data_IF_757383937164
#
_entry.id   IF_757383937164
#
_cell.length_a   1.000
_cell.length_b   1.000
_cell.length_c   1.000
_cell.angle_alpha   90.00
_cell.angle_beta   90.00
_cell.angle_gamma   90.00
#
_symmetry.space_group_name_H-M   'P 1'
#
loop_
_entity.id
_entity.type
_entity.pdbx_description
1 polymer ?
#
# COMPACT_ATOMS: atom_id res chain seq x y z
N UNK A 1 -37.87 -3.09 -4.04
CA UNK A 1 -36.63 -3.26 -5.24
C UNK A 1 -35.34 -2.58 -4.27
N UNK A 2 -34.36 -3.51 -4.09
CA UNK A 2 -33.21 -3.25 -3.15
C UNK A 2 -32.07 -2.56 -4.37
N UNK A 3 -31.66 -1.62 -3.19
CA UNK A 3 -30.71 -0.54 -4.05
C UNK A 3 -29.52 -0.98 -4.61
N UNK A 4 -29.34 -1.12 -5.97
CA UNK A 4 -28.02 -1.20 -6.95
C UNK A 4 -27.39 -0.58 -6.11
N UNK A 5 -26.46 -1.17 -5.54
CA UNK A 5 -24.82 -0.80 -4.98
C UNK A 5 -24.54 -0.06 -6.49
N UNK A 6 -24.26 0.76 -7.12
CA UNK A 6 -23.17 1.09 -7.61
C UNK A 6 -22.61 0.93 -7.95
N UNK A 7 -21.48 0.61 -9.15
CA UNK A 7 -19.88 0.38 -9.34
C UNK A 7 -19.22 1.15 -8.81
N UNK A 8 -19.73 2.20 -8.61
CA UNK A 8 -18.93 3.68 -7.65
C UNK A 8 -19.07 3.40 -6.20
N UNK A 9 -20.07 2.95 -5.83
CA UNK A 9 -20.22 2.32 -4.17
C UNK A 9 -19.39 1.52 -3.61
N UNK A 10 -19.37 0.01 -4.83
CA UNK A 10 -18.39 -1.06 -4.64
C UNK A 10 -17.01 -0.88 -4.63
N UNK A 11 -16.72 0.36 -5.22
CA UNK A 11 -15.12 0.36 -6.09
C UNK A 11 -14.77 1.72 -4.21
N UNK A 12 -15.90 2.16 -3.89
CA UNK A 12 -15.20 3.26 -2.51
C UNK A 12 -15.36 2.12 -1.32
N UNK A 13 -16.31 0.97 -1.08
CA UNK A 13 -16.48 0.44 0.38
C UNK A 13 -14.73 -0.33 0.75
N UNK A 14 -13.97 -0.75 0.04
CA UNK A 14 -12.67 -1.26 0.71
C UNK A 14 -12.59 -0.29 1.28
N UNK A 15 -11.96 1.09 0.45
CA UNK A 15 -11.93 2.09 1.08
C UNK A 15 -11.78 2.95 2.85
N UNK A 16 -13.76 2.58 2.66
CA UNK A 16 -14.58 2.92 3.50
C UNK A 16 -14.06 2.01 4.64
N UNK A 17 -13.90 0.94 4.77
CA UNK A 17 -14.25 -0.59 5.20
C UNK A 17 -12.58 -0.03 6.36
N UNK A 18 -11.43 0.49 5.69
CA UNK A 18 -9.79 0.45 6.48
C UNK A 18 -9.96 2.28 6.58
N UNK A 19 -11.30 3.57 6.53
CA UNK A 19 -10.85 4.57 6.81
C UNK A 19 -10.63 5.06 8.22
N UNK A 20 -10.45 3.79 9.13
CA UNK A 20 -9.74 3.69 10.33
C UNK A 20 -7.77 3.71 10.26
N UNK A 21 -8.03 2.46 9.26
CA UNK A 21 -5.98 2.52 9.11
C UNK A 21 -6.01 3.68 8.49
N UNK A 22 -6.51 4.89 7.50
CA UNK A 22 -6.42 5.71 6.68
C UNK A 22 -5.72 6.82 7.64
N UNK A 23 -7.27 6.94 8.49
CA UNK A 23 -6.95 8.38 9.13
C UNK A 23 -5.72 8.39 9.86
N UNK A 24 -4.84 9.68 10.26
CA UNK A 24 -3.77 10.40 10.36
C UNK A 24 -2.46 9.51 10.06
N UNK A 25 -2.71 8.62 8.91
CA UNK A 25 -1.78 8.15 8.23
C UNK A 25 -0.80 8.77 6.68
N UNK A 26 0.36 8.50 6.38
CA UNK A 26 1.00 9.23 5.30
C UNK A 26 0.06 7.90 4.32
N UNK A 27 -0.12 8.25 3.22
CA UNK A 27 -0.74 7.69 2.56
C UNK A 27 0.47 7.33 1.08
N UNK A 28 0.76 6.04 0.61
CA UNK A 28 1.37 5.78 -0.70
C UNK A 28 0.71 4.77 -1.51
N UNK A 29 0.45 5.03 -2.91
CA UNK A 29 0.09 4.21 -3.53
C UNK A 29 1.14 4.29 -4.61
N UNK A 30 0.99 2.86 -5.32
CA UNK A 30 1.33 2.34 -6.65
C UNK A 30 0.20 3.31 -7.55
N UNK A 31 0.99 2.85 -8.97
CA UNK A 31 0.43 3.29 -10.29
C UNK A 31 -1.23 3.04 -10.55
N UNK A 32 -1.20 1.24 -10.32
CA UNK A 32 -2.71 1.22 -9.99
C UNK A 32 -3.45 1.31 -9.09
N UNK A 33 -2.94 1.19 -7.90
CA UNK A 33 -4.21 2.22 -6.46
C UNK A 33 -3.97 3.35 -7.35
N UNK A 34 -3.40 4.72 -7.44
CA UNK A 34 -3.68 6.08 -7.93
C UNK A 34 -4.68 6.07 -8.87
N UNK A 35 -4.57 4.85 -9.49
CA UNK A 35 -5.55 5.11 -11.10
C UNK A 35 -6.91 4.62 -10.17
N UNK A 36 -7.52 3.77 -9.46
CA UNK A 36 -8.45 3.47 -8.85
C UNK A 36 -8.58 4.71 -7.69
N UNK A 37 -8.22 5.13 -7.33
CA UNK A 37 -8.48 6.29 -6.53
C UNK A 37 -8.73 7.59 -7.25
N UNK A 38 -8.10 8.11 -8.42
CA UNK A 38 -7.99 9.18 -9.33
C UNK A 38 -9.46 8.74 -9.81
N UNK A 39 -9.65 7.79 -10.41
CA UNK A 39 -11.32 7.50 -11.40
C UNK A 39 -12.34 7.15 -10.28
N UNK A 40 -12.67 6.69 -9.02
CA UNK A 40 -13.33 5.66 -8.71
C UNK A 40 -14.10 6.72 -7.07
N UNK A 41 -12.73 7.36 -6.61
CA UNK A 41 -13.13 8.36 -5.09
C UNK A 41 -12.96 9.99 -5.57
N UNK A 42 -12.37 9.95 -6.32
CA UNK A 42 -12.07 11.68 -6.79
C UNK A 42 -10.76 11.98 -6.16
N UNK A 43 -10.53 13.30 -6.41
CA UNK A 43 -9.11 13.71 -5.51
C UNK A 43 -9.09 14.13 -4.39
N UNK A 44 -9.80 14.29 -3.75
CA UNK A 44 -10.07 14.16 -2.08
C UNK A 44 -10.53 13.81 -1.55
N UNK A 45 -10.80 12.44 -2.17
CA UNK A 45 -11.66 11.42 -0.95
C UNK A 45 -10.35 10.93 0.09
N UNK A 46 -9.07 9.89 -0.27
CA UNK A 46 -8.29 10.09 0.94
C UNK A 46 -7.85 10.69 1.80
N UNK A 47 -7.94 11.88 1.46
CA UNK A 47 -7.88 13.08 2.37
C UNK A 47 -8.63 13.31 3.98
N UNK A 48 -9.92 13.12 2.67
CA UNK A 48 -11.69 13.26 3.32
C UNK A 48 -11.66 12.20 4.50
N UNK A 49 -11.04 10.78 4.32
CA UNK A 49 -10.92 10.19 5.26
C UNK A 49 -9.43 9.98 6.57
N UNK A 50 -8.94 11.26 6.60
CA UNK A 50 -8.15 11.41 7.44
C UNK A 50 -6.81 11.37 6.81
N UNK A 51 -6.56 10.88 5.57
CA UNK A 51 -4.92 10.86 4.71
C UNK A 51 -4.41 12.16 5.29
N UNK A 52 -3.13 12.16 5.93
CA UNK A 52 -2.50 13.52 5.86
C UNK A 52 -1.70 13.69 4.99
N UNK A 53 -1.03 13.21 3.88
CA UNK A 53 -0.47 13.46 2.84
C UNK A 53 -1.12 12.21 1.79
N UNK A 54 -1.24 11.90 0.15
CA UNK A 54 -1.26 10.87 -0.64
C UNK A 54 -0.13 11.11 -1.66
N UNK A 55 0.99 10.21 -1.37
CA UNK A 55 1.73 10.36 -2.23
C UNK A 55 2.10 9.01 -3.51
N UNK A 56 3.31 9.28 -4.36
CA UNK A 56 3.29 8.29 -5.24
C UNK A 56 4.53 7.21 -4.94
N UNK A 57 4.22 5.96 -4.70
CA UNK A 57 5.31 4.85 -3.94
C UNK A 57 6.10 4.52 -4.28
N UNK A 58 6.06 4.68 -6.35
CA UNK A 58 7.25 4.30 -6.81
C UNK A 58 8.56 5.79 -7.05
N UNK A 59 8.02 7.13 -6.60
CA UNK A 59 8.47 8.17 -6.37
C UNK A 59 8.86 8.28 -4.78
N UNK A 60 8.76 8.08 -3.96
CA UNK A 60 8.92 8.65 -2.52
C UNK A 60 9.99 9.44 -2.73
N UNK A 61 9.87 10.38 -1.52
CA UNK A 61 10.63 11.73 -0.75
C UNK A 61 10.68 11.77 0.12
N UNK A 62 11.79 12.34 1.37
CA UNK A 62 11.42 12.77 2.45
C UNK A 62 10.23 14.34 2.30
N UNK A 63 10.36 14.74 1.50
CA UNK A 63 9.19 15.85 1.50
C UNK A 63 8.30 15.67 1.90
N UNK A 64 7.91 14.27 1.58
CA UNK A 64 6.35 13.76 1.73
C UNK A 64 5.72 14.04 2.94
N UNK A 65 6.57 13.94 4.02
CA UNK A 65 6.33 13.68 5.19
C UNK A 65 5.68 15.77 5.91
N UNK A 66 6.91 16.43 4.43
CA UNK A 66 6.68 18.04 5.47
C UNK A 66 5.22 18.80 5.33
N UNK A 67 4.21 18.31 4.50
CA UNK A 67 3.16 18.41 4.45
C UNK A 67 1.89 18.48 5.70
N UNK A 68 2.34 16.77 6.41
CA UNK A 68 1.78 17.21 7.92
C UNK A 68 2.70 17.71 9.03
N UNK A 69 4.15 17.57 8.53
CA UNK A 69 5.09 18.42 10.09
C UNK A 69 4.51 19.85 9.79
N UNK A 70 4.50 20.44 8.84
CA UNK A 70 3.65 21.74 8.84
C UNK A 70 2.71 22.31 9.83
N UNK A 71 1.84 20.90 8.99
CA UNK A 71 0.26 21.45 9.48
C UNK A 71 0.09 20.47 10.42
N UNK A 72 0.28 19.79 11.26
CA UNK A 72 0.10 19.25 12.23
C UNK A 72 1.23 19.43 13.29
N UNK A 73 2.45 19.76 13.00
CA UNK A 73 3.52 19.66 13.82
C UNK A 73 4.19 18.95 14.50
N UNK A 74 4.05 17.45 13.48
CA UNK A 74 4.84 16.05 14.08
C UNK A 74 4.85 15.70 12.44
N UNK A 75 6.05 14.51 12.60
CA UNK A 75 6.70 13.86 11.76
C UNK A 75 5.21 12.61 11.77
N UNK A 76 4.98 11.89 10.71
CA UNK A 76 3.80 10.78 10.62
C UNK A 76 4.56 10.10 11.35
N UNK A 77 3.79 8.98 11.76
CA UNK A 77 4.44 8.07 12.62
C UNK A 77 3.60 6.73 12.05
N UNK A 78 2.45 6.80 11.19
CA UNK A 78 2.00 5.92 10.76
C UNK A 78 1.96 6.03 9.10
N UNK A 79 2.31 4.66 8.29
CA UNK A 79 2.15 4.57 7.09
C UNK A 79 0.97 3.78 6.68
N UNK A 80 0.59 4.62 5.28
CA UNK A 80 -0.35 3.22 4.66
C UNK A 80 0.18 3.18 3.31
N UNK A 81 0.02 1.64 2.97
CA UNK A 81 0.80 1.59 1.47
C UNK A 81 -0.48 0.99 0.38
N UNK A 82 -1.28 1.50 -0.58
CA UNK A 82 -1.86 0.41 -1.34
C UNK A 82 -1.35 0.10 -2.60
N UNK A 83 -0.93 -1.36 -2.81
CA UNK A 83 -0.57 -1.73 -3.99
C UNK A 83 -1.40 -2.64 -4.74
N UNK A 84 -1.64 -2.44 -6.01
CA UNK A 84 -1.86 -3.27 -7.05
C UNK A 84 -1.30 -4.59 -8.04
N UNK A 85 0.56 -4.40 -7.47
CA UNK A 85 1.29 -5.43 -7.38
C UNK A 85 1.33 -6.17 -6.56
N UNK A 86 2.44 -7.79 -7.13
CA UNK A 86 2.80 -8.55 -6.21
C UNK A 86 3.99 -7.85 -5.42
N UNK A 87 3.60 -8.72 -3.83
CA UNK A 87 4.80 -8.36 -2.83
C UNK A 87 5.93 -8.00 -3.23
N UNK A 88 6.67 -9.07 -4.04
CA UNK A 88 8.02 -9.23 -4.45
C UNK A 88 8.22 -8.20 -5.37
N UNK A 89 7.26 -7.58 -6.26
CA UNK A 89 7.98 -6.05 -7.26
C UNK A 89 7.71 -4.88 -6.77
N UNK A 90 6.44 -4.70 -5.81
CA UNK A 90 6.41 -3.64 -4.61
C UNK A 90 7.48 -3.66 -3.83
N UNK A 91 8.23 -4.53 -3.16
CA UNK A 91 9.38 -4.59 -2.49
C UNK A 91 10.34 -3.34 -2.23
N UNK A 92 11.36 -3.38 -3.15
CA UNK A 92 12.13 -2.55 -3.39
C UNK A 92 11.65 -1.18 -2.94
N UNK A 93 10.41 -0.73 -3.30
CA UNK A 93 9.93 0.39 -3.09
C UNK A 93 9.12 0.79 -2.14
N UNK A 94 8.68 -0.51 -0.60
CA UNK A 94 8.46 -0.35 0.55
C UNK A 94 9.63 -0.42 1.45
N UNK A 95 10.89 -1.02 0.96
CA UNK A 95 11.95 -1.18 1.43
C UNK A 95 12.22 0.38 1.78
N UNK A 96 12.67 1.31 0.59
CA UNK A 96 13.15 1.92 0.33
C UNK A 96 11.86 3.47 1.00
N UNK A 97 11.11 3.10 0.71
CA UNK A 97 9.58 4.06 1.66
C UNK A 97 10.33 3.87 3.59
N UNK A 98 10.61 3.09 4.06
CA UNK A 98 10.71 3.09 5.16
C UNK A 98 12.37 3.16 6.00
N UNK A 99 13.41 3.55 4.67
CA UNK A 99 13.94 3.76 4.92
C UNK A 99 14.59 5.76 4.74
N UNK A 100 13.26 6.26 3.83
CA UNK A 100 12.97 7.85 3.62
C UNK A 100 12.27 8.04 5.11
N UNK A 101 11.25 7.83 5.61
CA UNK A 101 10.75 7.59 6.93
C UNK A 101 11.17 7.06 8.16
N UNK A 102 12.13 7.13 8.42
CA UNK A 102 13.02 6.63 9.69
C UNK A 102 12.21 6.23 10.55
N UNK A 103 11.04 7.42 11.12
CA UNK A 103 11.01 7.90 12.78
C UNK A 103 9.31 7.08 12.57
N UNK A 104 8.62 6.35 11.57
CA UNK A 104 7.56 5.41 11.18
C UNK A 104 7.64 4.51 12.22
N UNK A 105 6.37 4.32 13.26
CA UNK A 105 6.51 2.69 13.90
C UNK A 105 5.16 1.84 13.56
N UNK A 106 4.22 2.27 12.81
CA UNK A 106 3.45 1.37 12.07
C UNK A 106 3.22 1.84 10.64
N UNK A 107 3.29 0.55 9.56
CA UNK A 107 3.31 0.49 8.16
C UNK A 107 2.31 -0.59 8.19
N UNK A 108 1.38 -0.05 7.55
CA UNK A 108 0.00 -1.39 6.76
C UNK A 108 0.28 -1.11 5.44
N UNK A 109 0.23 -2.31 4.80
CA UNK A 109 0.52 -2.56 3.48
C UNK A 109 -1.37 -3.46 2.77
N UNK A 110 -1.87 -2.50 1.86
CA UNK A 110 -2.90 -3.25 1.48
C UNK A 110 -2.47 -3.59 0.34
N UNK A 111 -2.93 -5.23 -0.18
CA UNK A 111 -2.47 -5.54 -1.26
C UNK A 111 -3.88 -5.75 -1.87
N UNK A 112 -3.93 -5.67 -3.08
CA UNK A 112 -4.76 -6.26 -3.96
C UNK A 112 -5.00 -7.93 -4.50
N UNK A 113 -3.75 -8.35 -4.34
CA UNK A 113 -3.31 -9.56 -4.64
C UNK A 113 -3.53 -10.28 -3.17
N UNK A 114 -4.03 -11.34 -3.54
CA UNK A 114 -4.53 -12.10 -1.84
C UNK A 114 -3.55 -13.30 -1.50
N UNK A 115 -3.71 -13.38 -0.72
CA UNK A 115 -2.23 -14.45 -0.05
C UNK A 115 -2.41 -16.10 -0.90
N UNK A 116 -3.77 -16.05 -1.27
CA UNK A 116 -4.01 -17.65 -2.03
C UNK A 116 -3.67 -17.07 -3.74
N UNK A 117 -3.71 -16.38 -3.94
CA UNK A 117 -2.80 -15.57 -5.39
C UNK A 117 -1.41 -15.59 -5.26
N UNK A 118 -0.95 -15.58 -4.15
CA UNK A 118 0.71 -15.38 -4.21
C UNK A 118 1.19 -16.87 -4.29
N UNK A 119 0.31 -17.14 -3.13
CA UNK A 119 0.81 -19.22 -2.79
C UNK A 119 0.82 -19.75 -4.25
N UNK A 120 -0.05 -19.44 -5.40
CA UNK A 120 -0.32 -19.81 -6.66
C UNK A 120 0.76 -19.41 -7.56
N UNK A 121 1.49 -18.62 -6.81
CA UNK A 121 2.51 -18.05 -8.57
C UNK A 121 3.86 -19.30 -8.12
N UNK A 122 4.15 -19.10 -9.74
CA UNK A 122 5.61 -20.25 -9.57
C UNK A 122 6.22 -19.95 -8.33
N UNK A 123 6.92 -20.93 -7.79
CA UNK A 123 8.21 -20.48 -6.75
C UNK A 123 9.23 -19.69 -7.21
N UNK A 124 9.74 -19.50 -8.61
CA UNK A 124 10.68 -18.84 -9.64
C UNK A 124 10.61 -17.41 -9.40
N UNK A 125 8.78 -16.86 -9.69
CA UNK A 125 8.06 -15.48 -9.81
C UNK A 125 8.34 -15.01 -8.46
N UNK A 126 7.65 -15.92 -7.26
CA UNK A 126 7.10 -15.82 -5.63
C UNK A 126 7.71 -16.57 -5.13
N UNK A 127 8.62 -16.34 -4.24
CA UNK A 127 8.65 -17.70 -2.70
C UNK A 127 7.68 -17.62 -1.82
N UNK A 128 6.90 -16.51 -1.86
CA UNK A 128 5.85 -16.68 -0.94
C UNK A 128 5.04 -18.00 -1.00
N UNK A 129 4.62 -18.72 0.55
CA UNK A 129 3.50 -19.36 0.38
C UNK A 129 2.50 -18.82 0.94
N UNK A 130 1.76 -20.17 1.28
CA UNK A 130 0.10 -19.90 1.75
C UNK A 130 0.07 -19.04 2.95
N UNK A 131 1.16 -18.25 3.61
CA UNK A 131 1.57 -17.58 4.60
C UNK A 131 2.37 -16.33 4.29
N UNK A 132 2.07 -16.29 2.89
CA UNK A 132 2.55 -14.76 2.18
C UNK A 132 2.90 -13.77 3.16
N UNK A 133 1.76 -13.15 3.58
CA UNK A 133 1.59 -11.96 4.38
C UNK A 133 2.34 -11.58 5.39
N UNK A 134 2.29 -12.75 6.63
CA UNK A 134 3.36 -13.04 7.50
C UNK A 134 4.99 -12.97 7.23
N UNK A 135 4.79 -13.95 6.13
CA UNK A 135 6.34 -14.04 5.79
C UNK A 135 6.95 -13.13 4.60
N UNK A 136 6.04 -12.40 3.95
CA UNK A 136 6.75 -11.17 3.52
C UNK A 136 6.94 -9.67 4.61
N UNK A 137 5.88 -10.02 5.75
CA UNK A 137 5.99 -8.98 6.79
C UNK A 137 7.68 -9.23 7.65
N UNK A 138 7.84 -10.35 7.52
CA UNK A 138 8.95 -10.79 8.43
C UNK A 138 10.14 -10.85 7.50
N UNK A 139 9.88 -10.88 6.50
CA UNK A 139 11.12 -10.49 4.96
C UNK A 139 11.77 -9.26 5.40
N UNK A 140 10.60 -8.12 4.84
CA UNK A 140 10.77 -7.09 4.91
C UNK A 140 11.14 -6.25 6.28
N UNK A 141 10.84 -6.80 7.55
CA UNK A 141 11.89 -6.44 8.50
C UNK A 141 13.05 -6.47 8.95
N UNK A 142 13.60 -7.93 7.79
CA UNK A 142 14.72 -7.99 8.08
C UNK A 142 15.94 -7.09 7.38
N UNK A 143 15.25 -6.85 5.99
CA UNK A 143 15.76 -6.05 4.73
C UNK A 143 15.70 -4.50 5.06
N UNK A 144 15.15 -4.27 5.94
CA UNK A 144 14.79 -2.35 6.46
C UNK A 144 16.01 -2.66 7.38
N UNK A 145 15.81 -4.04 8.30
CA UNK A 145 16.82 -3.53 9.52
C UNK A 145 18.67 -3.84 8.58
N UNK A 146 19.16 -4.54 7.63
CA UNK A 146 19.69 -4.74 6.93
C UNK A 146 19.95 -3.55 6.17
N UNK A 147 19.09 -2.39 5.76
CA UNK A 147 19.47 -1.75 4.99
C UNK A 147 19.77 -0.30 5.87
N UNK A 148 19.30 -0.04 6.74
CA UNK A 148 19.50 0.84 7.98
C UNK A 148 20.96 0.13 8.73
N UNK A 149 21.42 -1.10 8.78
CA UNK A 149 22.90 -1.25 9.29
C UNK A 149 23.50 -0.45 8.15
N UNK A 150 23.69 -0.82 6.84
CA UNK A 150 24.35 -0.38 5.83
C UNK A 150 24.63 1.06 5.07
N UNK A 151 23.33 1.56 6.07
CA UNK A 151 23.70 3.08 5.89
C UNK A 151 23.72 3.61 7.03
N UNK A 152 24.42 3.04 8.50
CA UNK A 152 24.97 3.59 9.45
C UNK A 152 23.65 3.88 10.44
N UNK A 153 22.45 3.86 10.03
CA UNK A 153 21.16 4.21 10.56
C UNK A 153 20.84 3.57 12.21
N UNK A 154 20.31 3.90 12.89
CA UNK A 154 19.93 2.67 14.02
C UNK A 154 19.11 1.64 13.28
N UNK A 155 19.10 0.42 13.89
CA UNK A 155 18.62 -0.66 13.43
C UNK A 155 17.40 -0.47 14.43
N UNK A 156 15.65 -0.55 13.49
CA UNK A 156 14.54 -0.61 13.91
C UNK A 156 13.93 -1.40 15.12
N UNK A 157 14.21 -1.44 16.58
CA UNK A 157 13.83 -2.13 17.50
C UNK A 157 13.14 -3.08 16.99
N UNK A 158 12.77 -4.49 17.18
CA UNK A 158 11.71 -4.93 16.73
C UNK A 158 10.26 -5.08 17.34
N UNK A 159 10.26 -4.09 18.27
CA UNK A 159 8.97 -3.31 19.41
C UNK A 159 8.85 -2.23 18.38
N UNK A 160 9.28 -1.16 17.83
CA UNK A 160 9.23 -0.09 17.68
C UNK A 160 8.66 0.02 15.97
N UNK A 161 8.83 -1.01 14.96
CA UNK A 161 8.35 -1.13 13.75
C UNK A 161 7.30 -1.97 13.63
N UNK A 162 5.88 -1.62 13.68
CA UNK A 162 4.51 -2.45 13.63
C UNK A 162 4.72 -2.88 11.64
N UNK A 163 4.72 -4.00 11.30
CA UNK A 163 4.28 -4.66 9.81
C UNK A 163 3.50 -5.25 9.66
N UNK A 164 2.08 -4.94 9.06
CA UNK A 164 1.48 -5.83 8.98
C UNK A 164 0.90 -5.76 7.05
N UNK A 165 0.42 -7.02 6.82
CA UNK A 165 -0.40 -6.91 4.59
C UNK A 165 -1.29 -6.64 5.14
N UNK A 166 -2.29 -6.82 4.88
CA UNK A 166 -3.95 -6.90 4.62
C UNK A 166 -3.97 -7.39 3.16
N UNK A 167 -5.57 -8.03 2.91
CA UNK A 167 -5.89 -8.05 1.66
C UNK A 167 -6.65 -6.92 1.38
N UNK A 168 -7.07 -6.23 0.19
CA UNK A 168 -7.72 -5.18 0.31
C UNK A 168 -8.11 -5.10 -1.69
N UNK A 169 -9.17 -5.69 -1.91
CA UNK A 169 -10.02 -5.66 -3.32
C UNK A 169 -9.73 -4.29 -4.45
N UNK A 170 -8.93 -4.05 -4.68
CA UNK A 170 -8.56 -2.78 -5.58
C UNK A 170 -8.67 -3.45 -6.98
N UNK A 171 -9.78 -4.21 -7.44
CA UNK A 171 -9.37 -5.04 -8.90
C UNK A 171 -10.08 -3.97 -10.23
N UNK A 172 -10.95 -2.67 -9.66
CA UNK A 172 -11.92 -2.07 -10.69
C UNK A 172 -11.69 -0.63 -10.41
N UNK A 173 -11.71 0.25 -11.21
CA UNK A 173 -11.87 1.60 -11.49
C UNK A 173 -13.12 1.71 -12.07
N UNK A 174 -14.08 2.18 -11.19
CA UNK A 174 -14.91 3.16 -11.80
C UNK A 174 -15.16 4.17 -12.21
N UNK A 175 -15.63 3.94 -13.72
CA UNK A 175 -15.80 5.77 -13.90
C UNK A 175 -17.47 6.49 -14.27
N UNK A 176 -18.10 5.64 -14.05
CA UNK A 176 -19.66 5.62 -13.80
C UNK A 176 -20.59 4.59 -12.99
N UNK A 177 -21.40 4.89 -12.56
CA UNK A 177 -22.56 3.56 -11.67
C UNK A 177 -22.36 2.28 -12.73
N UNK A 178 -22.16 2.10 -14.05
CA UNK A 178 -22.41 1.10 -14.53
C UNK A 178 -20.90 0.60 -15.49
N UNK A 179 -20.17 1.38 -15.46
CA UNK A 179 -18.90 1.12 -16.35
C UNK A 179 -17.71 1.23 -15.15
N UNK A 180 -16.53 -0.12 -15.46
CA UNK A 180 -15.23 0.07 -14.77
C UNK A 180 -14.59 -0.17 -15.57
N UNK A 181 -13.09 0.00 -15.67
CA UNK A 181 -11.97 -0.51 -15.86
C UNK A 181 -11.43 -1.36 -15.05
N UNK A 182 -9.97 -1.92 -15.58
CA UNK A 182 -9.37 -2.82 -14.44
C UNK A 182 -8.37 -1.64 -13.90
N UNK A 183 -7.82 -1.25 -13.66
CA UNK A 183 -6.26 -0.67 -13.47
C UNK A 183 -5.55 -1.38 -13.56
N UNK A 184 -3.94 -0.67 -14.04
CA UNK A 184 -2.96 -0.63 -14.68
C UNK A 184 -2.32 -1.66 -13.66
N UNK A 185 -2.54 -2.63 -13.26
CA UNK A 185 -2.29 -3.78 -12.11
C UNK A 185 -0.51 -4.04 -13.03
N UNK A 186 -0.09 -4.05 -12.11
CA UNK A 186 2.08 -4.57 -12.83
C UNK A 186 2.21 -5.89 -12.66
N UNK A 187 1.50 -6.82 -12.81
CA UNK A 187 1.88 -8.30 -13.08
C UNK A 187 1.79 -8.56 -14.47
N UNK A 188 3.08 -8.63 -15.30
CA UNK A 188 3.22 -8.77 -16.13
C UNK A 188 3.10 -10.61 -16.56
N UNK A 189 2.22 -10.84 -17.61
CA UNK A 189 2.21 -12.01 -17.99
C UNK A 189 3.40 -12.18 -18.61
N UNK A 190 4.38 -12.75 -17.83
CA UNK A 190 5.82 -13.91 -18.22
C UNK A 190 5.59 -14.98 -18.84
N UNK A 191 5.64 -15.74 -19.87
CA UNK A 191 5.52 -17.31 -19.91
C UNK A 191 6.57 -17.85 -19.05
N UNK A 192 5.62 -18.68 -18.68
CA UNK A 192 5.67 -20.04 -18.17
C UNK A 192 6.81 -20.58 -19.10
N UNK A 193 8.49 -21.11 -18.73
CA UNK A 193 9.08 -21.57 -19.53
C UNK A 193 9.56 -22.81 -19.03
#
# INVERSE_FOLDING_TARGET
MSGLDSVMDASRKPFLDVAADISGSLVYLDAGAAEVAQLSLGPAFLLGLGATNVCDLERCHPDDALLPLLALGQAPTSLVVFTTQLLTETHQHVVHLLMVHPHVQRCLLFCSVSELAHAQLDPAISPLGVEAYSDYAAALRQDVATARAAATLPAPREDQLQLAVKHLPLHMAALDSHTFVLPAAGAVASKAM
#
